data_IF_250221296778
#
_entry.id   IF_250221296778
#
_cell.length_a   1.000
_cell.length_b   1.000
_cell.length_c   1.000
_cell.angle_alpha   90.00
_cell.angle_beta   90.00
_cell.angle_gamma   90.00
#
_symmetry.space_group_name_H-M   'P 1'
#
loop_
_entity.id
_entity.type
_entity.pdbx_description
1 polymer ?
#
# COMPACT_ATOMS: atom_id res chain seq x y z
N UNK A 1 3.81 3.52 -13.24
CA UNK A 1 4.52 3.19 -11.82
C UNK A 1 3.84 4.15 -10.93
N UNK A 2 3.87 5.23 -11.29
CA UNK A 2 3.37 6.30 -10.34
C UNK A 2 2.16 6.25 -9.45
N UNK A 3 0.88 5.52 -10.00
CA UNK A 3 0.00 5.35 -9.25
C UNK A 3 -0.05 4.53 -8.03
N UNK A 4 1.04 3.90 -8.68
CA UNK A 4 0.94 2.50 -7.76
C UNK A 4 2.29 3.32 -6.14
N UNK A 5 3.08 4.60 -6.42
CA UNK A 5 3.75 5.29 -5.41
C UNK A 5 2.84 5.93 -4.56
N UNK A 6 1.41 6.46 -5.30
CA UNK A 6 0.69 7.78 -4.72
C UNK A 6 -0.52 6.08 -3.99
N UNK A 7 -0.58 5.27 -4.24
CA UNK A 7 -1.30 4.56 -3.53
C UNK A 7 -0.59 4.23 -2.03
N UNK A 8 0.52 3.96 -2.30
CA UNK A 8 1.35 3.33 -0.92
C UNK A 8 1.98 5.00 -0.06
N UNK A 9 1.87 5.68 -0.75
CA UNK A 9 2.62 7.10 0.03
C UNK A 9 1.22 7.89 0.93
N UNK A 10 0.33 7.86 0.05
CA UNK A 10 -0.79 8.57 0.36
C UNK A 10 -2.27 7.93 1.09
N UNK A 11 -2.06 6.54 1.29
CA UNK A 11 -2.60 5.60 2.23
C UNK A 11 -3.99 5.42 1.28
N UNK A 12 -4.27 5.83 -0.07
CA UNK A 12 -5.30 5.79 -0.77
C UNK A 12 -5.90 4.53 -0.81
N UNK A 13 -7.04 4.03 -0.98
CA UNK A 13 -7.72 2.64 -1.38
C UNK A 13 -7.28 2.48 -3.04
N UNK A 14 -6.85 1.09 -3.16
CA UNK A 14 -6.59 0.57 -4.28
C UNK A 14 -7.23 0.83 -5.36
N UNK A 15 -8.74 1.02 -5.30
CA UNK A 15 -10.32 1.34 -6.09
C UNK A 15 -9.71 2.68 -7.06
N UNK A 16 -9.27 3.45 -6.05
CA UNK A 16 -9.41 5.13 -6.66
C UNK A 16 -9.07 5.27 -7.76
N UNK A 17 -7.54 4.84 -8.37
CA UNK A 17 -7.01 4.62 -9.89
C UNK A 17 -7.76 3.92 -10.57
N UNK A 18 -8.72 2.75 -10.15
CA UNK A 18 -9.80 2.24 -11.46
C UNK A 18 -11.19 2.69 -11.76
N UNK A 19 -11.48 3.61 -10.64
CA UNK A 19 -12.98 4.18 -10.65
C UNK A 19 -12.76 4.93 -11.87
N UNK A 20 -13.95 4.79 -13.07
CA UNK A 20 -13.94 5.11 -14.25
C UNK A 20 -13.66 6.84 -14.69
N UNK A 21 -14.24 7.69 -13.51
CA UNK A 21 -13.92 8.65 -13.66
C UNK A 21 -12.29 9.02 -13.35
N UNK A 22 -11.60 8.67 -12.33
CA UNK A 22 -10.20 8.25 -12.58
C UNK A 22 -9.52 7.95 -13.75
N UNK A 23 -10.47 7.22 -14.47
CA UNK A 23 -9.06 6.85 -15.45
C UNK A 23 -9.21 7.59 -16.42
N UNK A 24 -10.68 7.81 -17.07
CA UNK A 24 -11.17 9.29 -17.56
C UNK A 24 -9.72 10.12 -17.70
N UNK A 25 -10.39 10.83 -16.19
CA UNK A 25 -9.46 12.19 -16.09
C UNK A 25 -7.99 11.78 -16.30
N UNK A 26 -7.70 10.42 -16.14
CA UNK A 26 -5.53 10.21 -16.09
C UNK A 26 -5.77 9.88 -17.50
N UNK A 27 -6.57 9.91 -18.52
CA UNK A 27 -6.92 9.06 -20.08
C UNK A 27 -6.17 10.73 -20.56
N UNK A 28 -6.53 11.71 -20.05
CA UNK A 28 -5.81 13.31 -20.59
C UNK A 28 -4.77 13.40 -20.94
N UNK A 29 -4.16 12.63 -19.69
CA UNK A 29 -2.44 12.98 -19.55
C UNK A 29 -2.06 11.31 -20.44
N UNK A 30 -2.73 10.40 -20.06
CA UNK A 30 -1.92 9.04 -20.50
C UNK A 30 -2.73 8.93 -21.37
N UNK A 31 -2.81 8.31 -23.12
CA UNK A 31 -3.75 8.17 -23.44
C UNK A 31 -3.39 6.82 -23.27
N UNK A 32 -4.94 5.78 -23.38
CA UNK A 32 -5.05 4.82 -23.04
C UNK A 32 -4.59 3.80 -21.21
N UNK A 33 -4.59 4.89 -20.71
CA UNK A 33 -4.61 4.34 -18.92
C UNK A 33 -6.20 3.20 -18.64
N UNK A 34 -5.65 2.49 -18.17
CA UNK A 34 -6.22 1.05 -17.49
C UNK A 34 -6.41 1.01 -16.37
N UNK A 35 -5.93 1.99 -15.22
CA UNK A 35 -4.96 1.72 -14.37
C UNK A 35 -4.01 0.72 -13.77
N UNK A 36 -4.09 0.90 -12.39
CA UNK A 36 -2.52 -0.47 -11.95
C UNK A 36 -3.40 -1.73 -11.81
N UNK A 37 -2.74 -2.86 -12.24
CA UNK A 37 -3.13 -4.20 -12.30
C UNK A 37 -2.75 -4.50 -10.67
N UNK A 38 -3.88 -5.49 -10.34
CA UNK A 38 -4.09 -5.91 -8.70
C UNK A 38 -3.22 -6.50 -8.32
N UNK A 39 -2.46 -7.51 -9.58
CA UNK A 39 -1.21 -8.19 -9.40
C UNK A 39 -0.01 -7.56 -9.17
N UNK A 40 0.23 -6.36 -10.12
CA UNK A 40 1.49 -5.42 -9.93
C UNK A 40 1.30 -4.75 -8.48
N UNK A 41 0.69 -4.35 -8.02
CA UNK A 41 -0.16 -3.33 -6.85
C UNK A 41 0.23 -4.51 -5.49
N UNK A 42 -0.09 -5.86 -5.76
CA UNK A 42 0.13 -7.02 -4.75
C UNK A 42 1.43 -6.94 -4.47
N UNK A 43 2.48 -7.09 -5.92
CA UNK A 43 3.94 -7.32 -5.59
C UNK A 43 4.76 -6.47 -5.28
N UNK A 44 3.83 -5.55 -5.32
CA UNK A 44 5.13 -3.81 -4.43
C UNK A 44 4.57 -3.69 -3.36
N UNK A 45 3.52 -3.92 -2.65
CA UNK A 45 3.13 -4.10 -0.97
C UNK A 45 4.17 -5.01 -0.69
N UNK A 46 3.93 -6.08 -1.13
CA UNK A 46 4.63 -7.88 -0.61
C UNK A 46 6.14 -6.80 -0.53
N UNK A 47 7.05 -6.48 -1.56
CA UNK A 47 8.11 -6.46 -1.65
C UNK A 47 8.85 -5.02 -0.70
N UNK A 48 7.88 -4.32 -0.37
CA UNK A 48 7.94 -2.79 -0.11
C UNK A 48 7.88 -3.59 1.93
N UNK A 49 6.76 -4.52 1.96
CA UNK A 49 6.23 -5.59 3.36
C UNK A 49 8.13 -6.09 3.59
N UNK A 50 8.57 -6.76 3.07
CA UNK A 50 9.66 -7.77 2.86
C UNK A 50 10.84 -6.51 3.37
N UNK A 51 10.95 -5.73 2.81
CA UNK A 51 12.25 -4.40 2.57
C UNK A 51 12.30 -3.72 4.11
N UNK A 52 10.76 -3.35 4.66
CA UNK A 52 10.51 -2.94 5.94
C UNK A 52 11.05 -4.10 7.43
N UNK A 53 10.35 -5.07 7.07
CA UNK A 53 10.54 -6.09 7.64
C UNK A 53 12.29 -6.43 8.18
N UNK A 54 12.96 -6.94 7.38
CA UNK A 54 14.68 -6.73 7.45
C UNK A 54 14.72 -5.43 8.09
N UNK A 55 14.81 -3.88 8.06
CA UNK A 55 14.99 -3.38 8.52
C UNK A 55 14.73 -3.22 10.19
N UNK A 56 13.32 -3.28 10.47
CA UNK A 56 12.72 -3.61 11.68
C UNK A 56 13.40 -4.48 12.69
N UNK A 57 14.49 -5.52 12.08
CA UNK A 57 14.68 -6.90 12.66
C UNK A 57 16.18 -6.58 12.91
N UNK A 58 16.87 -5.28 12.09
CA UNK A 58 18.08 -4.73 12.26
C UNK A 58 17.64 -3.67 13.50
N UNK A 59 16.73 -3.19 13.43
CA UNK A 59 16.67 -2.16 14.95
C UNK A 59 16.53 -3.01 16.11
N UNK A 60 15.35 -3.72 15.88
CA UNK A 60 15.05 -4.57 17.34
C UNK A 60 16.61 -5.71 17.51
N UNK A 61 17.02 -5.93 16.86
CA UNK A 61 18.39 -6.60 17.22
C UNK A 61 18.94 -5.64 18.22
N UNK A 62 19.30 -4.38 17.70
CA UNK A 62 19.84 -3.15 18.30
C UNK A 62 19.41 -3.19 20.15
N UNK A 63 18.26 -2.93 20.17
CA UNK A 63 17.79 -2.72 21.53
C UNK A 63 17.81 -3.86 22.25
N UNK A 64 17.76 -3.24 23.53
CA UNK A 64 18.19 -4.30 24.87
C UNK A 64 16.76 -4.52 25.43
N UNK A 65 15.64 -3.65 25.08
CA UNK A 65 14.22 -3.62 25.67
C UNK A 65 13.27 -3.20 24.44
N UNK A 66 12.20 -3.78 24.73
CA UNK A 66 11.28 -3.61 23.55
C UNK A 66 9.63 -3.64 24.21
N UNK A 67 8.59 -2.66 24.31
CA UNK A 67 7.47 -2.40 24.26
C UNK A 67 6.47 -2.86 23.49
N UNK A 68 5.82 -3.72 23.20
CA UNK A 68 4.66 -4.33 22.38
C UNK A 68 3.33 -4.01 23.03
N UNK A 69 2.60 -3.38 22.18
CA UNK A 69 1.21 -2.74 22.45
C UNK A 69 0.67 -3.61 21.48
N UNK A 70 -0.83 -4.12 21.98
CA UNK A 70 -1.28 -5.27 20.94
C UNK A 70 -2.65 -4.45 21.74
N UNK A 71 -3.63 -4.32 20.24
CA UNK A 71 -4.76 -3.98 20.11
C UNK A 71 -6.06 -4.49 19.96
N UNK A 72 -6.56 -5.03 20.71
CA UNK A 72 -7.90 -6.10 20.71
C UNK A 72 -9.02 -5.26 20.72
N UNK A 73 -10.26 -5.31 19.56
CA UNK A 73 -11.33 -5.12 19.12
C UNK A 73 -12.14 -6.31 18.58
N UNK A 74 -13.45 -6.19 19.07
CA UNK A 74 -14.59 -7.07 18.54
C UNK A 74 -15.15 -6.57 17.50
N UNK A 75 -14.53 -7.04 16.11
CA UNK A 75 -15.82 -6.41 15.62
C UNK A 75 -17.29 -7.05 15.26
N UNK A 76 -17.52 -6.14 15.45
CA UNK A 76 -19.27 -6.33 15.83
C UNK A 76 -20.07 -6.40 14.43
N UNK A 77 -19.88 -7.20 13.74
CA UNK A 77 -20.38 -7.56 12.29
C UNK A 77 -21.93 -7.71 12.73
N UNK A 78 -22.87 -6.41 12.58
CA UNK A 78 -24.23 -6.35 12.30
C UNK A 78 -24.39 -6.50 10.69
#
# INVERSE_FOLDING_TARGET
>A
MAAINFIVRDGLSFGVFRQPGMCQFLETAIPGYIGPHRKTVRRKIAALCASYTAKLRTVISKNDFLVLTCDLWESSIL
#
